data_IF_126656617448
#
_entry.id   IF_126656617448
#
_cell.length_a   1.000
_cell.length_b   1.000
_cell.length_c   1.000
_cell.angle_alpha   90.00
_cell.angle_beta   90.00
_cell.angle_gamma   90.00
#
_symmetry.space_group_name_H-M   'P 1'
#
loop_
_entity.id
_entity.type
_entity.pdbx_description
1 polymer ?
#
# COMPACT_ATOMS: atom_id res chain seq x y z
N UNK A 1 0.39 13.48 27.25
CA UNK A 1 -0.69 14.92 25.99
C UNK A 1 -0.49 14.73 25.39
N UNK A 2 -1.53 14.68 24.15
CA UNK A 2 -1.04 14.59 22.34
C UNK A 2 -2.35 15.05 21.70
N UNK A 3 -1.61 14.79 20.74
CA UNK A 3 -3.02 14.82 19.26
C UNK A 3 -2.95 14.13 18.24
N UNK A 4 -3.99 13.12 17.95
CA UNK A 4 -4.08 12.31 16.86
C UNK A 4 -4.41 13.45 16.05
N UNK A 5 -4.20 13.04 14.51
CA UNK A 5 -4.80 13.48 13.37
C UNK A 5 -5.01 12.33 12.17
N UNK A 6 -6.17 12.08 11.62
CA UNK A 6 -5.98 11.44 10.34
C UNK A 6 -7.11 12.81 9.16
N UNK A 7 -6.35 13.00 8.11
CA UNK A 7 -7.33 13.43 7.05
C UNK A 7 -7.32 12.84 5.51
N UNK A 8 -8.52 12.51 5.58
CA UNK A 8 -8.79 11.64 3.75
C UNK A 8 -9.23 12.40 2.96
N UNK A 9 -9.00 12.31 2.19
CA UNK A 9 -9.15 13.32 0.73
C UNK A 9 -9.25 12.19 -0.39
N UNK A 10 -10.27 12.09 -1.54
CA UNK A 10 -10.78 11.19 -2.02
C UNK A 10 -11.21 12.18 -3.12
N UNK A 11 -10.01 12.29 -4.24
CA UNK A 11 -10.88 13.37 -5.89
C UNK A 11 -11.03 11.76 -6.76
N UNK A 12 -11.90 11.55 -7.02
CA UNK A 12 -13.26 10.97 -8.10
C UNK A 12 -13.35 11.85 -9.40
N UNK A 13 -12.49 11.42 -10.20
CA UNK A 13 -11.82 12.55 -11.72
C UNK A 13 -13.55 12.49 -12.39
N UNK A 14 -14.04 11.32 -12.75
CA UNK A 14 -15.62 10.67 -12.89
C UNK A 14 -16.73 12.18 -12.86
N UNK A 15 -16.35 12.64 -12.08
CA UNK A 15 -16.88 13.90 -11.38
C UNK A 15 -16.97 15.35 -11.85
N UNK A 16 -15.67 15.10 -12.36
CA UNK A 16 -15.57 16.58 -13.20
C UNK A 16 -15.86 17.10 -14.20
N UNK A 17 -16.43 16.18 -14.63
CA UNK A 17 -17.26 16.66 -15.83
C UNK A 17 -16.37 16.70 -17.29
N UNK A 18 -14.69 16.91 -17.44
CA UNK A 18 -13.62 16.95 -18.34
C UNK A 18 -13.17 15.78 -18.63
N UNK A 19 -13.88 14.18 -18.64
CA UNK A 19 -13.52 12.87 -18.67
C UNK A 19 -12.65 12.08 -17.41
N UNK A 20 -12.96 11.17 -16.98
CA UNK A 20 -12.34 10.14 -16.29
C UNK A 20 -10.81 9.90 -16.34
N UNK A 21 -9.46 10.07 -15.54
CA UNK A 21 -8.23 10.08 -15.50
C UNK A 21 -8.11 9.20 -14.30
N UNK A 22 -9.22 8.59 -13.34
CA UNK A 22 -9.02 7.57 -12.20
C UNK A 22 -9.19 8.36 -11.04
N UNK A 23 -8.86 7.78 -10.07
CA UNK A 23 -9.49 8.09 -8.56
C UNK A 23 -7.82 8.59 -7.57
N UNK A 24 -8.18 9.67 -7.39
CA UNK A 24 -6.64 9.99 -6.34
C UNK A 24 -7.11 9.42 -5.00
N UNK A 25 -6.56 8.81 -4.14
CA UNK A 25 -7.07 8.85 -2.79
C UNK A 25 -5.22 9.59 -1.70
N UNK A 26 -6.06 10.56 -0.70
CA UNK A 26 -4.56 11.17 -0.48
C UNK A 26 -5.30 10.78 1.11
N UNK A 27 -3.95 10.32 1.55
CA UNK A 27 -4.24 10.20 3.40
C UNK A 27 -2.75 10.76 3.95
N UNK A 28 -3.39 11.53 5.30
CA UNK A 28 -2.18 11.99 6.13
C UNK A 28 -2.68 11.07 7.92
N UNK A 29 -1.93 10.75 8.28
CA UNK A 29 -2.24 10.47 9.42
C UNK A 29 -0.83 10.73 9.92
N UNK A 30 -1.05 11.29 11.25
CA UNK A 30 -0.25 11.22 12.66
C UNK A 30 -0.34 11.31 13.77
N UNK A 31 0.15 11.99 14.78
CA UNK A 31 -0.04 11.81 16.03
C UNK A 31 1.43 13.19 16.82
N UNK A 32 1.24 13.97 17.45
CA UNK A 32 2.11 15.13 18.32
C UNK A 32 2.00 14.75 19.46
N UNK A 33 2.72 14.53 20.06
CA UNK A 33 2.85 14.01 21.78
C UNK A 33 4.13 15.18 22.50
N UNK A 34 3.03 15.60 22.43
CA UNK A 34 3.60 17.37 23.75
C UNK A 34 3.97 17.06 25.38
N UNK A 35 3.90 15.90 25.79
CA UNK A 35 4.02 15.46 27.09
C UNK A 35 3.94 14.12 27.84
N UNK A 36 5.07 13.70 28.08
CA UNK A 36 4.82 12.39 28.38
C UNK A 36 5.48 12.48 29.32
N UNK A 37 4.75 12.07 30.85
CA UNK A 37 5.18 11.94 32.29
C UNK A 37 5.36 10.57 32.69
N UNK A 38 6.70 10.41 33.72
CA UNK A 38 6.98 8.97 34.04
C UNK A 38 7.02 9.29 35.66
N UNK A 39 6.60 8.73 36.49
CA UNK A 39 6.82 8.74 38.21
C UNK A 39 7.40 7.25 38.79
N UNK A 40 8.03 6.78 39.32
CA UNK A 40 9.43 5.79 38.88
C UNK A 40 8.58 4.40 40.44
N UNK A 41 8.13 5.76 41.36
CA UNK A 41 6.88 5.36 42.39
C UNK A 41 6.27 6.63 43.36
N UNK A 42 5.39 6.34 43.77
CA UNK A 42 3.96 7.19 44.60
C UNK A 42 4.75 8.28 45.14
N UNK A 43 6.09 8.18 45.74
CA UNK A 43 6.54 9.01 46.13
C UNK A 43 7.78 9.61 45.39
N UNK A 44 7.66 9.45 44.34
CA UNK A 44 9.24 10.38 43.39
C UNK A 44 7.95 11.38 42.87
N UNK A 45 9.11 12.91 42.36
CA UNK A 45 8.60 13.24 41.14
C UNK A 45 8.31 13.18 40.06
N UNK A 46 7.67 13.15 39.35
CA UNK A 46 7.55 13.31 37.71
C UNK A 46 8.23 13.77 36.78
N UNK A 47 8.81 12.94 36.06
CA UNK A 47 10.07 13.59 35.02
C UNK A 47 9.34 13.40 33.48
N UNK A 48 9.21 14.06 32.56
CA UNK A 48 9.12 14.60 31.50
C UNK A 48 10.02 13.39 30.47
N UNK A 49 9.82 13.03 29.85
CA UNK A 49 9.96 12.00 28.28
C UNK A 49 9.84 12.42 27.08
N UNK A 50 8.76 13.00 26.61
CA UNK A 50 8.66 13.49 25.49
C UNK A 50 9.51 14.40 25.10
N UNK A 51 10.28 13.90 23.18
CA UNK A 51 11.32 14.32 23.06
C UNK A 51 12.56 13.82 23.21
N UNK A 52 12.43 12.82 24.15
CA UNK A 52 13.82 12.02 24.26
C UNK A 52 13.51 10.49 24.14
N UNK A 53 14.99 10.19 23.92
CA UNK A 53 15.34 8.59 24.21
C UNK A 53 15.74 8.25 25.55
N UNK A 54 14.93 7.70 26.24
CA UNK A 54 15.06 7.12 28.02
C UNK A 54 15.52 5.57 27.46
N UNK A 55 16.79 5.85 28.30
CA UNK A 55 17.74 4.34 28.48
C UNK A 55 17.73 4.20 29.95
N UNK A 56 17.62 2.83 30.29
CA UNK A 56 17.73 2.04 31.54
C UNK A 56 16.56 2.17 32.34
N UNK A 57 15.47 2.45 32.69
CA UNK A 57 14.03 2.41 32.81
C UNK A 57 12.64 1.24 32.34
N UNK A 58 13.22 -0.08 32.17
CA UNK A 58 12.42 -0.90 30.94
C UNK A 58 11.86 -0.23 30.05
N UNK A 59 12.13 0.78 30.00
CA UNK A 59 11.34 1.85 28.18
C UNK A 59 12.33 1.10 27.21
N UNK A 60 11.66 0.54 26.51
CA UNK A 60 12.03 0.49 24.81
C UNK A 60 11.46 1.23 24.00
N UNK A 61 12.93 2.11 23.48
CA UNK A 61 12.89 3.66 22.22
C UNK A 61 12.54 4.92 22.78
N UNK A 62 12.47 5.43 21.61
CA UNK A 62 12.19 6.88 21.74
C UNK A 62 11.31 7.51 21.46
N UNK A 63 10.54 9.06 21.89
CA UNK A 63 9.43 9.47 22.44
C UNK A 63 9.49 10.45 21.42
N UNK A 64 9.59 10.43 19.97
CA UNK A 64 9.86 12.08 19.00
C UNK A 64 8.37 12.60 19.53
N UNK A 65 8.34 13.97 19.22
CA UNK A 65 6.99 14.93 18.85
C UNK A 65 6.50 14.58 18.36
N UNK A 66 6.96 13.68 17.00
CA UNK A 66 5.98 13.63 15.97
C UNK A 66 5.82 12.66 15.32
N UNK A 67 5.42 11.62 14.98
CA UNK A 67 5.31 10.95 13.79
C UNK A 67 4.13 10.69 12.98
N UNK A 68 4.71 10.46 11.96
CA UNK A 68 2.83 10.73 10.77
C UNK A 68 3.34 10.34 9.69
N UNK A 69 2.39 9.50 8.60
CA UNK A 69 2.57 9.09 7.44
C UNK A 69 1.83 10.18 6.55
N UNK A 70 2.25 10.28 5.11
CA UNK A 70 1.34 11.64 4.26
C UNK A 70 1.35 9.64 2.73
N UNK A 71 0.42 9.12 2.27
CA UNK A 71 0.45 8.89 1.09
C UNK A 71 -0.84 9.19 -0.05
N UNK A 72 0.03 8.97 -1.21
CA UNK A 72 -0.82 9.65 -2.44
C UNK A 72 -1.41 8.01 -3.15
N UNK A 73 -1.63 7.74 -3.47
CA UNK A 73 -2.57 6.64 -4.10
C UNK A 73 -3.65 7.06 -5.57
N UNK A 74 -3.36 6.41 -6.82
CA UNK A 74 -4.11 6.57 -7.87
C UNK A 74 -4.55 5.53 -8.41
N UNK A 75 -6.01 4.99 -8.40
CA UNK A 75 -6.35 4.03 -9.03
C UNK A 75 -7.02 4.05 -11.06
N UNK A 76 -6.73 3.47 -11.49
CA UNK A 76 -6.79 3.78 -13.02
C UNK A 76 -8.24 3.78 -13.26
N UNK A 77 -8.45 4.59 -14.14
CA UNK A 77 -9.88 4.74 -14.40
C UNK A 77 -10.87 3.30 -15.38
N UNK A 78 -12.30 3.15 -14.87
CA UNK A 78 -13.25 2.62 -14.99
C UNK A 78 -13.00 2.58 -16.90
N UNK A 79 -13.06 1.01 -17.23
CA UNK A 79 -13.42 1.07 -18.72
C UNK A 79 -11.94 1.54 -19.77
N UNK A 80 -11.13 1.56 -19.02
CA UNK A 80 -9.42 2.00 -20.08
C UNK A 80 -8.47 1.02 -20.07
N UNK A 81 -7.34 1.15 -20.73
CA UNK A 81 -6.32 -0.31 -20.50
C UNK A 81 -5.91 -0.04 -19.19
N UNK A 82 -5.92 1.36 -18.44
CA UNK A 82 -5.41 1.07 -16.95
C UNK A 82 -6.48 0.72 -16.08
N UNK A 83 -7.58 0.14 -16.22
CA UNK A 83 -8.53 -0.29 -15.51
C UNK A 83 -7.54 -1.81 -14.79
N UNK A 84 -7.64 -1.46 -13.39
CA UNK A 84 -6.78 -2.35 -12.40
C UNK A 84 -5.73 -2.11 -12.82
N UNK A 85 -4.85 -1.18 -13.23
CA UNK A 85 -3.48 -0.19 -12.86
C UNK A 85 -3.98 0.46 -11.42
N UNK A 86 -2.85 0.25 -10.53
CA UNK A 86 -3.07 1.11 -9.02
C UNK A 86 -1.39 0.84 -8.93
N UNK A 87 -1.25 2.63 -8.50
CA UNK A 87 0.28 3.03 -7.75
C UNK A 87 -0.17 4.05 -7.08
N UNK A 88 0.69 3.66 -5.91
CA UNK A 88 0.87 4.77 -4.74
C UNK A 88 2.48 5.00 -4.15
N UNK A 89 2.55 6.04 -3.22
CA UNK A 89 3.05 5.93 -2.51
C UNK A 89 3.44 6.45 -1.13
N UNK A 90 3.99 6.34 0.08
CA UNK A 90 3.68 6.38 1.20
C UNK A 90 5.15 6.92 1.50
N UNK A 91 5.01 8.65 2.52
CA UNK A 91 6.21 9.21 2.91
C UNK A 91 5.85 9.04 4.65
N UNK A 92 6.55 8.36 5.09
CA UNK A 92 7.40 7.89 6.53
C UNK A 92 7.73 9.17 7.31
N UNK A 93 7.60 10.09 8.27
CA UNK A 93 8.42 10.97 8.52
C UNK A 93 8.39 10.80 10.43
N UNK A 94 9.33 10.27 10.77
CA UNK A 94 9.80 10.68 12.54
C UNK A 94 10.69 11.64 12.84
N UNK A 95 9.90 12.27 13.46
CA UNK A 95 10.36 13.91 14.00
C UNK A 95 11.96 13.63 15.28
N UNK A 96 12.41 14.83 14.79
CA UNK A 96 13.44 15.08 15.73
C UNK A 96 13.35 14.91 17.16
N UNK A 97 14.26 14.20 17.66
CA UNK A 97 14.57 13.41 19.53
C UNK A 97 16.56 13.94 20.05
N UNK A 98 16.01 14.05 21.60
CA UNK A 98 17.56 14.09 22.05
C UNK A 98 17.41 12.76 22.69
N UNK A 99 18.88 12.06 22.38
CA UNK A 99 19.43 11.04 23.02
C UNK A 99 19.94 11.25 24.75
N UNK A 100 19.11 10.57 25.38
CA UNK A 100 19.55 11.23 26.94
C UNK A 100 19.96 9.78 27.59
N UNK A 101 20.81 9.56 27.48
CA UNK A 101 21.80 8.78 27.80
C UNK A 101 22.75 9.21 29.29
N UNK A 102 22.04 8.73 30.30
CA UNK A 102 22.28 8.81 31.22
C UNK A 102 23.98 8.45 31.50
N UNK A 103 24.09 6.94 30.55
CA UNK A 103 25.71 6.49 30.86
C UNK A 103 26.92 7.31 29.70
N UNK A 104 26.61 8.33 28.85
CA UNK A 104 27.18 9.29 27.87
C UNK A 104 27.41 10.27 28.97
N UNK A 105 26.15 10.75 29.68
CA UNK A 105 26.76 12.10 30.59
C UNK A 105 27.41 11.57 31.69
N UNK A 106 27.51 10.43 32.31
CA UNK A 106 28.37 10.20 33.08
C UNK A 106 30.01 9.71 32.61
N UNK A 107 30.24 10.02 31.47
CA UNK A 107 31.25 9.93 30.58
C UNK A 107 32.07 11.15 30.20
N UNK A 108 31.17 12.38 30.65
CA UNK A 108 31.14 13.68 30.55
C UNK A 108 30.68 14.03 28.43
N UNK A 109 29.99 13.48 28.00
CA UNK A 109 29.36 13.41 26.95
C UNK A 109 27.94 14.16 26.93
N UNK A 110 27.72 15.33 25.71
CA UNK A 110 26.76 16.19 25.90
C UNK A 110 25.30 15.30 25.62
N UNK A 111 24.11 15.39 25.60
CA UNK A 111 22.56 15.21 25.17
C UNK A 111 22.79 15.71 23.60
N UNK A 112 22.46 14.17 22.66
CA UNK A 112 22.76 14.63 21.50
C UNK A 112 21.23 14.46 20.57
N UNK A 113 21.30 15.79 19.59
CA UNK A 113 19.94 15.62 18.78
C UNK A 113 19.89 14.24 17.68
N UNK A 114 19.48 13.54 17.71
CA UNK A 114 19.15 13.09 16.76
C UNK A 114 17.98 13.46 15.70
N UNK A 115 18.55 13.59 14.20
CA UNK A 115 17.63 14.03 13.30
C UNK A 115 16.67 13.46 13.01
N UNK A 116 15.78 14.51 12.12
CA UNK A 116 14.26 13.88 11.95
C UNK A 116 14.85 12.79 10.81
N UNK A 117 14.01 11.80 10.41
CA UNK A 117 14.18 10.78 9.46
C UNK A 117 13.05 10.50 8.81
N UNK A 118 13.03 10.27 7.75
CA UNK A 118 12.12 10.27 6.38
C UNK A 118 12.24 9.07 5.33
N UNK A 119 11.22 8.55 5.33
CA UNK A 119 11.97 7.27 4.32
C UNK A 119 10.34 7.36 3.11
N UNK A 120 10.63 7.00 2.25
CA UNK A 120 9.80 6.71 1.19
C UNK A 120 9.24 5.09 0.08
N UNK A 121 8.46 4.84 0.28
CA UNK A 121 7.83 3.74 -0.42
C UNK A 121 6.98 3.63 -1.04
N UNK A 122 7.12 2.72 -2.40
CA UNK A 122 6.26 2.97 -3.64
C UNK A 122 5.62 1.42 -3.64
N UNK A 123 4.44 1.55 -4.88
CA UNK A 123 3.54 -0.16 -4.62
C UNK A 123 3.10 0.21 -5.87
N UNK A 124 3.31 -0.50 -6.91
CA UNK A 124 2.79 -0.29 -8.06
C UNK A 124 1.80 -1.91 -8.33
N UNK A 125 0.01 -2.02 -8.46
CA UNK A 125 -0.50 -3.26 -9.00
C UNK A 125 -0.95 -3.46 -10.34
N UNK A 126 -1.11 -4.25 -11.10
CA UNK A 126 -1.79 -4.44 -12.06
C UNK A 126 -2.50 -6.08 -11.95
N UNK A 127 -3.82 -5.73 -11.98
CA UNK A 127 -5.29 -6.71 -11.80
C UNK A 127 -5.37 -7.18 -13.13
N UNK A 128 -5.11 -8.01 -13.82
CA UNK A 128 -5.57 -8.83 -15.21
C UNK A 128 -7.14 -8.52 -15.66
N UNK A 129 -7.69 -7.97 -16.28
CA UNK A 129 -9.24 -8.63 -16.23
C UNK A 129 -9.52 -8.39 -17.58
N UNK A 130 -9.16 -9.45 -18.11
CA UNK A 130 -9.62 -10.42 -19.38
C UNK A 130 -11.10 -10.52 -19.95
N UNK A 131 -11.35 -9.56 -20.73
CA UNK A 131 -13.01 -9.79 -21.00
C UNK A 131 -12.71 -11.06 -21.60
N UNK A 132 -13.99 -12.18 -21.09
CA UNK A 132 -14.57 -13.14 -21.45
C UNK A 132 -14.86 -13.07 -22.98
N UNK A 133 -14.39 -13.33 -24.29
CA UNK A 133 -14.91 -13.25 -25.47
C UNK A 133 -16.42 -13.05 -26.16
N UNK A 134 -17.68 -12.07 -25.90
CA UNK A 134 -18.84 -12.60 -26.06
C UNK A 134 -19.15 -13.09 -27.47
N UNK A 135 -19.85 -14.26 -27.06
CA UNK A 135 -20.19 -15.19 -28.63
C UNK A 135 -20.88 -13.85 -29.22
N UNK A 136 -20.31 -12.91 -30.59
CA UNK A 136 -21.48 -12.46 -31.61
C UNK A 136 -22.56 -13.17 -31.43
N UNK A 137 -23.66 -12.56 -30.47
CA UNK A 137 -25.15 -12.96 -31.25
C UNK A 137 -25.38 -12.56 -32.61
N UNK A 138 -25.40 -13.91 -33.04
CA UNK A 138 -25.89 -13.72 -34.79
C UNK A 138 -26.61 -12.43 -34.91
N UNK A 139 -26.77 -11.65 -35.14
CA UNK A 139 -27.84 -10.40 -35.47
C UNK A 139 -28.43 -11.31 -36.68
N UNK A 140 -29.70 -11.24 -36.10
CA UNK A 140 -30.27 -11.72 -36.79
C UNK A 140 -30.87 -10.71 -38.22
N UNK A 141 -30.28 -11.02 -39.64
CA UNK A 141 -30.28 -11.10 -40.86
C UNK A 141 -29.05 -10.87 -41.67
N UNK A 142 -27.67 -11.04 -41.04
CA UNK A 142 -26.34 -11.37 -41.86
C UNK A 142 -26.09 -12.76 -41.79
N UNK A 143 -27.09 -13.41 -42.15
CA UNK A 143 -26.05 -15.02 -43.01
C UNK A 143 -26.25 -14.83 -44.61
N UNK A 144 -25.06 -14.42 -44.93
CA UNK A 144 -24.49 -14.85 -45.76
C UNK A 144 -24.17 -16.54 -46.05
N UNK A 145 -24.76 -17.39 -46.80
CA UNK A 145 -25.11 -18.57 -47.47
C UNK A 145 -24.43 -19.46 -46.82
N UNK A 146 -25.35 -20.61 -46.85
CA UNK A 146 -24.30 -22.00 -47.27
C UNK A 146 -24.84 -23.10 -45.92
N UNK A 147 -25.77 -23.07 -45.58
CA UNK A 147 -26.39 -24.34 -44.56
C UNK A 147 -26.99 -25.69 -45.89
N UNK A 148 -26.18 -26.40 -45.88
CA UNK A 148 -26.28 -27.59 -46.98
C UNK A 148 -27.02 -28.73 -45.81
N UNK A 149 -28.60 -28.30 -46.26
CA UNK A 149 -29.41 -29.71 -45.68
C UNK A 149 -28.92 -30.76 -46.21
N UNK A 150 -28.62 -31.90 -44.78
CA UNK A 150 -28.56 -33.41 -44.94
C UNK A 150 -30.31 -33.68 -44.63
N UNK A 151 -30.59 -34.08 -45.77
CA UNK A 151 -32.01 -35.03 -45.95
C UNK A 151 -31.86 -36.29 -44.97
N UNK A 152 -33.00 -36.12 -44.01
CA UNK A 152 -32.59 -37.64 -43.42
C UNK A 152 -34.53 -37.96 -43.65
N UNK A 153 -34.80 -39.21 -43.96
CA UNK A 153 -35.88 -40.03 -44.54
C UNK A 153 -36.33 -40.32 -43.37
N UNK A 154 -37.00 -39.11 -42.54
CA UNK A 154 -38.35 -39.52 -41.73
C UNK A 154 -39.14 -37.88 -41.10
N UNK A 155 -40.21 -37.83 -42.15
CA UNK A 155 -41.08 -36.25 -41.71
C UNK A 155 -40.98 -35.34 -40.44
N UNK A 156 -39.97 -35.04 -39.77
CA UNK A 156 -40.05 -34.51 -39.15
C UNK A 156 -38.23 -33.33 -38.33
N UNK A 157 -38.75 -31.91 -39.08
CA UNK A 157 -38.03 -31.00 -38.93
C UNK A 157 -37.74 -30.40 -37.64
N UNK A 158 -36.69 -31.15 -37.30
CA UNK A 158 -35.68 -30.52 -35.61
C UNK A 158 -34.88 -29.39 -35.96
N UNK A 159 -35.33 -28.36 -35.58
CA UNK A 159 -34.08 -27.18 -35.27
C UNK A 159 -33.86 -27.37 -34.57
N UNK A 160 -32.06 -28.09 -34.95
CA UNK A 160 -31.07 -28.04 -33.84
C UNK A 160 -30.67 -26.23 -33.86
N UNK A 161 -31.09 -25.86 -32.51
CA UNK A 161 -30.41 -24.32 -32.51
C UNK A 161 -28.97 -24.80 -32.54
N UNK A 162 -27.96 -23.87 -33.05
CA UNK A 162 -26.57 -24.12 -32.38
C UNK A 162 -26.70 -23.38 -31.31
N UNK A 163 -26.69 -24.50 -29.90
CA UNK A 163 -26.14 -24.07 -28.94
C UNK A 163 -24.87 -23.33 -28.93
N UNK A 164 -24.89 -22.05 -28.73
CA UNK A 164 -24.11 -20.97 -28.33
C UNK A 164 -23.21 -21.31 -26.98
N UNK A 165 -22.49 -22.35 -27.52
CA UNK A 165 -21.19 -22.65 -26.82
C UNK A 165 -20.22 -21.74 -26.50
N UNK A 166 -20.44 -20.70 -26.16
CA UNK A 166 -19.41 -19.67 -25.74
C UNK A 166 -18.88 -20.03 -24.43
N UNK A 167 -18.68 -21.26 -24.52
CA UNK A 167 -18.09 -21.63 -23.24
C UNK A 167 -16.81 -22.70 -23.49
N UNK A 168 -15.73 -21.90 -23.96
CA UNK A 168 -14.23 -22.76 -24.14
C UNK A 168 -13.15 -21.97 -23.94
N UNK A 169 -12.83 -21.45 -23.27
CA UNK A 169 -11.56 -21.94 -22.93
C UNK A 169 -11.11 -21.57 -21.71
N UNK A 170 -11.58 -22.40 -20.81
CA UNK A 170 -11.34 -22.68 -19.26
C UNK A 170 -9.45 -23.04 -19.22
N UNK A 171 -9.06 -23.90 -20.05
CA UNK A 171 -7.82 -23.97 -20.44
C UNK A 171 -6.98 -23.04 -21.60
N UNK A 172 -6.42 -22.17 -20.65
CA UNK A 172 -5.26 -21.20 -21.33
C UNK A 172 -4.80 -20.07 -20.59
N UNK A 173 -3.59 -20.06 -21.12
CA UNK A 173 -2.86 -18.93 -19.93
C UNK A 173 -3.54 -17.69 -19.81
N UNK A 174 -4.66 -17.08 -20.64
CA UNK A 174 -5.61 -16.00 -20.10
C UNK A 174 -6.61 -16.53 -19.31
N UNK A 175 -7.16 -17.75 -19.38
CA UNK A 175 -8.13 -17.96 -18.62
C UNK A 175 -7.26 -17.92 -17.12
N UNK A 176 -6.20 -18.68 -17.10
CA UNK A 176 -5.21 -18.36 -16.02
C UNK A 176 -4.58 -17.26 -15.72
N UNK A 177 -4.36 -16.39 -16.04
CA UNK A 177 -4.52 -14.83 -15.76
C UNK A 177 -5.51 -14.07 -15.34
N UNK A 178 -6.34 -14.20 -15.66
CA UNK A 178 -7.97 -13.18 -15.40
C UNK A 178 -8.14 -13.23 -13.91
N UNK A 179 -8.27 -12.48 -12.94
CA UNK A 179 -8.32 -11.98 -11.96
C UNK A 179 -7.04 -12.20 -10.77
N UNK A 180 -5.90 -12.12 -12.17
CA UNK A 180 -4.96 -12.39 -11.06
C UNK A 180 -4.29 -10.98 -10.75
N UNK A 181 -3.73 -10.53 -9.79
CA UNK A 181 -3.07 -9.35 -9.36
C UNK A 181 -1.82 -9.50 -9.27
N UNK A 182 -0.52 -8.78 -10.37
CA UNK A 182 0.78 -8.80 -9.70
C UNK A 182 0.97 -7.20 -9.23
N UNK A 183 1.70 -7.50 -7.99
CA UNK A 183 2.07 -6.49 -7.39
C UNK A 183 3.70 -5.96 -7.39
N UNK A 184 4.26 -5.10 -7.36
CA UNK A 184 5.96 -4.73 -7.17
C UNK A 184 5.73 -3.73 -6.27
N UNK A 185 6.29 -3.77 -5.14
CA UNK A 185 6.35 -2.51 -4.44
C UNK A 185 8.26 -2.31 -3.57
N UNK A 186 8.18 -1.12 -3.35
CA UNK A 186 9.69 -1.10 -2.60
C UNK A 186 9.57 0.09 -1.53
N UNK A 187 10.32 -0.43 -0.50
CA UNK A 187 10.16 0.08 0.82
C UNK A 187 11.73 0.78 0.86
N UNK A 188 11.79 2.02 1.17
CA UNK A 188 13.06 2.90 1.27
C UNK A 188 13.17 3.65 -0.10
N UNK A 189 12.96 4.00 -0.34
CA UNK A 189 13.43 4.04 -2.09
C UNK A 189 14.79 5.09 -2.27
N UNK A 190 14.77 5.57 -1.20
CA UNK A 190 15.71 6.77 -1.14
C UNK A 190 17.30 5.81 -0.72
N UNK A 191 17.14 4.50 -0.18
CA UNK A 191 17.91 3.98 0.94
C UNK A 191 18.84 4.49 1.91
N UNK A 192 17.54 5.35 2.92
CA UNK A 192 17.72 6.59 3.50
C UNK A 192 18.54 5.48 4.80
N UNK A 193 19.51 5.22 5.68
CA UNK A 193 19.20 4.89 7.00
C UNK A 193 19.22 5.37 7.95
N UNK A 194 19.29 4.52 9.04
CA UNK A 194 18.44 5.19 10.32
C UNK A 194 18.96 6.12 11.19
N UNK A 195 18.70 7.18 11.93
CA UNK A 195 19.99 8.02 12.22
C UNK A 195 20.13 7.53 13.50
N UNK A 196 21.77 7.75 14.01
CA UNK A 196 22.38 7.18 14.72
C UNK A 196 21.71 7.17 16.26
N UNK A 197 21.37 6.28 17.50
CA UNK A 197 20.70 6.62 18.74
C UNK A 197 22.18 5.96 19.60
N UNK A 198 22.65 6.70 20.48
CA UNK A 198 23.57 6.47 20.98
C UNK A 198 22.90 6.10 22.52
N UNK A 199 21.40 6.49 22.99
CA UNK A 199 21.00 5.24 23.73
C UNK A 199 20.21 3.97 23.08
N UNK A 200 20.65 3.64 21.92
CA UNK A 200 20.45 2.06 21.36
C UNK A 200 22.27 1.62 21.56
N UNK A 201 22.72 0.74 22.71
CA UNK A 201 24.30 0.45 22.72
C UNK A 201 24.01 -0.91 22.12
N UNK A 202 23.19 -1.09 21.80
CA UNK A 202 23.02 -2.86 21.31
C UNK A 202 23.34 -2.95 19.74
N UNK A 203 23.10 -1.83 18.99
CA UNK A 203 22.87 -1.86 17.29
C UNK A 203 23.14 0.13 16.89
N UNK A 204 22.99 0.90 17.64
CA UNK A 204 23.13 2.15 17.44
C UNK A 204 22.42 2.68 16.83
N UNK A 205 21.32 2.70 16.38
CA UNK A 205 19.26 2.99 15.88
C UNK A 205 18.54 2.57 17.07
N UNK A 206 17.45 3.48 17.15
CA UNK A 206 16.23 3.34 17.59
C UNK A 206 15.12 2.24 16.76
N UNK A 207 15.44 0.99 17.66
CA UNK A 207 14.45 -0.41 16.83
C UNK A 207 12.98 -0.03 17.20
N UNK A 208 12.46 0.99 18.09
CA UNK A 208 11.23 1.29 17.98
C UNK A 208 10.67 2.24 17.21
N UNK A 209 11.69 2.80 16.34
CA UNK A 209 11.15 3.61 15.49
C UNK A 209 11.79 2.90 13.80
N UNK A 210 12.66 2.31 14.11
CA UNK A 210 12.98 2.66 12.67
C UNK A 210 13.72 1.15 12.39
N UNK A 211 13.67 0.65 11.33
CA UNK A 211 14.23 -1.08 10.54
C UNK A 211 15.59 -0.52 10.21
N UNK A 212 16.40 -1.89 9.86
CA UNK A 212 17.80 -1.82 9.27
C UNK A 212 17.64 -2.07 7.78
N UNK A 213 16.81 -2.44 7.46
CA UNK A 213 16.78 -2.62 5.95
C UNK A 213 16.39 -1.63 5.19
N UNK A 214 17.58 -1.25 4.81
CA UNK A 214 17.74 -0.66 3.48
C UNK A 214 16.63 -0.49 2.32
N UNK A 215 17.18 -0.10 1.77
CA UNK A 215 16.19 -0.17 0.03
C UNK A 215 15.75 -1.88 -0.03
N UNK A 216 14.21 -1.83 0.40
CA UNK A 216 14.00 -3.49 -0.05
C UNK A 216 12.67 -3.87 -1.11
N UNK A 217 13.00 -4.34 -1.79
CA UNK A 217 11.85 -4.63 -3.04
C UNK A 217 11.34 -5.86 -2.74
N UNK A 218 9.91 -6.02 -2.91
CA UNK A 218 8.97 -7.00 -3.09
C UNK A 218 8.13 -7.47 -4.64
N UNK A 219 7.72 -8.93 -4.66
CA UNK A 219 6.94 -9.37 -5.40
C UNK A 219 5.76 -10.10 -5.01
N UNK A 220 4.08 -9.50 -5.31
CA UNK A 220 3.17 -10.41 -4.59
C UNK A 220 2.62 -10.82 -5.69
N UNK A 221 2.21 -12.02 -5.61
CA UNK A 221 1.14 -12.90 -6.91
C UNK A 221 0.00 -12.84 -5.66
N UNK A 222 -1.39 -12.63 -6.77
CA UNK A 222 -2.46 -13.00 -5.59
C UNK A 222 -3.58 -13.02 -6.90
N UNK A 223 -4.31 -14.30 -6.72
CA UNK A 223 -5.24 -14.91 -7.60
C UNK A 223 -6.90 -14.98 -7.03
N UNK A 224 -7.75 -14.46 -7.48
CA UNK A 224 -8.80 -14.88 -7.27
C UNK A 224 -9.59 -15.99 -8.02
N UNK A 225 -10.51 -16.63 -7.55
CA UNK A 225 -11.04 -17.53 -8.03
C UNK A 225 -12.77 -17.63 -7.85
#
# INVERSE_FOLDING_TARGET
EGLDYEAIYILDSSSIGRGDFGRFTFILNGTYLSRFEFQASPDTHRIGLSGGFPAGLNFSGSMPHTRAFASAFWDGPADTCLAGFDVGGTVHYTGQYQDNNIELIGAGSKPRKIREWTTFDLIASYTFKLPVPVAQEAVPGYAKDGGKNVKMHDDKEKSVAPVSTAEYSTCGWRAWLNDTTLTLGMQNVFDSDPPFAGGAPENGYDESLADIKGRFWYVQLKKRF
#
